data_IF_257214710003
#
_entry.id   IF_257214710003
#
_cell.length_a   1.000
_cell.length_b   1.000
_cell.length_c   1.000
_cell.angle_alpha   90.00
_cell.angle_beta   90.00
_cell.angle_gamma   90.00
#
_symmetry.space_group_name_H-M   'P 1'
#
loop_
_entity.id
_entity.type
_entity.pdbx_description
1 polymer ?
#
# COMPACT_ATOMS: atom_id res chain seq x y z
N UNK A 1 -13.64 4.56 1.73
CA UNK A 1 -12.47 3.01 1.86
C UNK A 1 -11.90 3.36 3.48
N UNK A 2 -10.62 4.57 3.30
CA UNK A 2 -10.18 4.55 4.69
C UNK A 2 -10.73 5.12 5.72
N UNK A 3 -11.85 6.19 6.11
CA UNK A 3 -12.97 5.35 6.94
C UNK A 3 -13.52 5.01 7.65
N UNK A 4 -13.40 3.75 6.60
CA UNK A 4 -14.37 2.55 7.07
C UNK A 4 -13.15 2.12 7.58
N UNK A 5 -12.32 1.70 7.02
CA UNK A 5 -11.16 1.44 7.67
C UNK A 5 -10.76 1.69 9.37
N UNK A 6 -10.52 3.23 9.38
CA UNK A 6 -10.61 3.96 10.90
C UNK A 6 -11.93 3.55 11.94
N UNK A 7 -12.79 3.90 10.90
CA UNK A 7 -13.88 3.16 12.37
C UNK A 7 -13.72 2.13 12.82
N UNK A 8 -13.83 0.82 11.89
CA UNK A 8 -13.61 -0.43 12.38
C UNK A 8 -12.15 -0.76 13.44
N UNK A 9 -11.63 -0.04 12.79
CA UNK A 9 -10.24 -0.02 14.17
C UNK A 9 -10.28 0.23 15.26
N UNK A 10 -11.09 1.94 15.31
CA UNK A 10 -11.43 2.24 16.80
C UNK A 10 -12.19 1.88 17.25
N UNK A 11 -13.52 1.58 16.87
CA UNK A 11 -14.84 0.84 17.14
C UNK A 11 -14.10 -0.45 17.91
N UNK A 12 -13.21 -1.29 17.20
CA UNK A 12 -12.57 -2.52 17.55
C UNK A 12 -11.82 -2.36 18.68
N UNK A 13 -10.59 -1.51 19.09
CA UNK A 13 -10.10 -1.22 20.40
C UNK A 13 -10.95 -0.15 21.09
N UNK A 14 -11.84 0.44 21.08
CA UNK A 14 -12.36 0.71 22.01
C UNK A 14 -13.24 -0.29 22.95
N UNK A 15 -14.03 -1.31 22.13
CA UNK A 15 -14.24 -2.70 22.77
C UNK A 15 -13.43 -3.26 23.43
N UNK A 16 -12.07 -3.41 22.50
CA UNK A 16 -10.85 -4.08 23.03
C UNK A 16 -10.47 -3.57 24.80
N UNK A 17 -10.97 -2.32 24.80
CA UNK A 17 -10.20 -1.27 26.07
C UNK A 17 -11.54 -1.79 27.49
N UNK A 18 -13.11 -1.82 27.00
CA UNK A 18 -13.94 -2.61 28.13
C UNK A 18 -13.85 -3.78 28.37
N UNK A 19 -13.47 -4.55 27.37
CA UNK A 19 -13.35 -6.51 27.90
C UNK A 19 -11.80 -6.36 28.41
N UNK A 20 -10.60 -5.88 27.85
CA UNK A 20 -9.63 -5.53 28.89
C UNK A 20 -9.70 -5.56 29.98
N UNK A 21 -10.58 -4.16 30.36
CA UNK A 21 -10.57 -4.14 31.59
C UNK A 21 -11.40 -4.98 32.71
N UNK A 22 -12.45 -5.67 32.13
CA UNK A 22 -13.18 -6.89 33.01
C UNK A 22 -12.55 -8.02 32.86
N UNK A 23 -11.32 -8.12 32.02
CA UNK A 23 -10.59 -9.50 31.90
C UNK A 23 -9.70 -9.10 33.09
N UNK A 24 -9.09 -8.38 32.81
CA UNK A 24 -7.87 -8.10 34.17
C UNK A 24 -8.12 -7.86 35.39
N UNK A 25 -9.86 -7.80 35.91
CA UNK A 25 -9.81 -7.92 37.10
C UNK A 25 -10.35 -9.74 37.71
N UNK A 26 -10.25 -10.01 36.85
CA UNK A 26 -11.02 -12.07 36.85
C UNK A 26 -9.47 -12.72 37.07
N UNK A 27 -8.38 -12.18 36.48
CA UNK A 27 -7.06 -13.64 36.20
C UNK A 27 -5.95 -12.35 36.48
N UNK A 28 -4.80 -12.95 36.56
CA UNK A 28 -3.13 -12.12 36.72
C UNK A 28 -2.80 -11.41 35.51
N UNK A 29 -3.22 -10.32 35.99
CA UNK A 29 -2.77 -9.23 34.28
C UNK A 29 -1.91 -9.21 33.72
N UNK A 30 -0.62 -9.49 34.35
CA UNK A 30 0.73 -9.69 33.84
C UNK A 30 0.48 -10.98 32.59
N UNK A 31 0.14 -12.32 33.14
CA UNK A 31 -0.30 -13.27 32.36
C UNK A 31 -1.30 -13.20 31.45
N UNK A 32 -2.54 -12.32 31.60
CA UNK A 32 -3.43 -12.18 30.72
C UNK A 32 -2.43 -11.39 29.49
N UNK A 33 -2.00 -10.19 30.03
CA UNK A 33 -1.35 -9.45 28.86
C UNK A 33 -0.66 -10.47 27.56
N UNK A 34 0.32 -11.46 28.21
CA UNK A 34 1.41 -11.53 27.70
C UNK A 34 0.34 -12.91 27.01
N UNK A 35 -0.66 -13.65 26.93
CA UNK A 35 -1.59 -14.17 26.37
C UNK A 35 -2.35 -13.75 24.73
N UNK A 36 -2.54 -12.45 25.24
CA UNK A 36 -3.15 -11.67 24.66
C UNK A 36 -2.37 -10.88 23.51
N UNK A 37 -1.24 -10.55 23.90
CA UNK A 37 -0.11 -10.31 22.87
C UNK A 37 0.33 -11.39 22.21
N UNK A 38 0.14 -12.83 22.18
CA UNK A 38 0.49 -14.22 21.73
C UNK A 38 -0.53 -14.37 20.69
N UNK A 39 -1.66 -13.82 20.99
CA UNK A 39 -3.04 -14.11 20.03
C UNK A 39 -3.27 -13.22 18.81
N UNK A 40 -2.63 -11.73 19.20
CA UNK A 40 -2.60 -10.45 18.40
C UNK A 40 -1.03 -11.22 17.41
N UNK A 41 -0.39 -11.77 18.10
CA UNK A 41 0.95 -11.93 16.78
C UNK A 41 0.59 -13.05 16.10
N UNK A 42 -0.11 -13.92 16.30
CA UNK A 42 -0.70 -15.05 15.15
C UNK A 42 -1.35 -14.63 14.61
N UNK A 43 -2.72 -13.75 14.88
CA UNK A 43 -3.79 -13.56 13.99
C UNK A 43 -3.27 -12.29 12.90
N UNK A 44 -1.80 -11.25 12.99
CA UNK A 44 -1.21 -10.50 12.31
C UNK A 44 -0.40 -11.47 11.45
N UNK A 45 0.23 -12.50 11.49
CA UNK A 45 1.05 -13.07 10.76
C UNK A 45 -0.43 -14.02 10.45
N UNK A 46 -1.03 -14.11 10.32
CA UNK A 46 -2.34 -14.81 9.20
C UNK A 46 -2.63 -14.04 8.36
N UNK A 47 -2.59 -12.52 8.96
CA UNK A 47 -3.29 -11.49 7.56
C UNK A 47 -2.48 -11.98 6.04
N UNK A 48 -1.25 -12.21 5.72
CA UNK A 48 -0.78 -11.63 4.63
C UNK A 48 -1.11 -13.21 4.02
N UNK A 49 -1.24 -14.18 4.71
CA UNK A 49 -1.55 -15.40 4.11
C UNK A 49 -3.05 -15.70 3.95
N UNK A 50 -3.85 -15.47 4.58
CA UNK A 50 -5.58 -15.49 4.60
C UNK A 50 -5.98 -14.57 3.80
N UNK A 51 -5.50 -12.99 4.14
CA UNK A 51 -6.18 -11.67 3.34
C UNK A 51 -6.67 -12.01 2.40
N UNK A 52 -5.91 -12.04 1.28
CA UNK A 52 -6.17 -11.54 0.09
C UNK A 52 -7.06 -12.89 -0.51
N UNK A 53 -7.01 -14.39 -0.08
CA UNK A 53 -8.51 -14.62 -0.31
C UNK A 53 -9.78 -14.76 0.02
N UNK A 54 -9.87 -13.96 1.17
CA UNK A 54 -10.80 -13.27 2.22
C UNK A 54 -11.33 -12.26 1.26
N UNK A 55 -10.29 -11.18 0.89
CA UNK A 55 -10.20 -10.15 0.55
C UNK A 55 -11.77 -10.54 -1.23
N UNK A 56 -10.48 -11.27 -1.65
CA UNK A 56 -11.38 -11.46 -2.83
C UNK A 56 -12.61 -12.47 -2.79
N UNK A 57 -12.68 -13.49 -1.63
CA UNK A 57 -14.23 -13.64 -1.65
C UNK A 57 -15.15 -12.81 -1.20
N UNK A 58 -14.81 -11.80 -0.02
CA UNK A 58 -15.67 -10.96 0.37
C UNK A 58 -16.76 -9.80 -1.03
N UNK A 59 -14.98 -9.73 -1.78
CA UNK A 59 -15.42 -8.91 -2.89
C UNK A 59 -16.49 -9.30 -3.68
N UNK A 60 -16.14 -10.75 -4.16
CA UNK A 60 -17.20 -11.49 -4.96
C UNK A 60 -18.41 -11.26 -4.56
N UNK A 61 -18.74 -11.28 -3.35
CA UNK A 61 -19.82 -11.64 -2.70
C UNK A 61 -20.44 -10.39 -2.46
N UNK A 62 -20.08 -9.44 -2.30
CA UNK A 62 -20.77 -8.23 -1.78
C UNK A 62 -21.30 -7.48 -3.02
N UNK A 63 -20.47 -8.01 -4.40
CA UNK A 63 -21.39 -7.79 -5.77
C UNK A 63 -22.52 -8.16 -5.78
N UNK A 64 -22.55 -9.10 -5.39
CA UNK A 64 -23.90 -10.18 -5.45
C UNK A 64 -24.86 -9.65 -4.49
N UNK A 65 -24.53 -9.35 -3.60
CA UNK A 65 -25.18 -9.25 -2.13
C UNK A 65 -25.73 -7.70 -2.13
N UNK A 66 -25.14 -6.78 -2.53
CA UNK A 66 -24.32 -5.56 -2.76
C UNK A 66 -24.43 -4.83 -3.99
N UNK A 67 -25.13 -4.88 -5.30
CA UNK A 67 -24.71 -4.20 -6.52
C UNK A 67 -24.31 -3.06 -6.14
N UNK A 68 -25.25 -2.43 -5.29
CA UNK A 68 -25.06 -0.86 -5.96
C UNK A 68 -24.34 0.01 -4.87
N UNK A 69 -23.74 -0.96 -4.00
CA UNK A 69 -22.76 -0.49 -3.02
C UNK A 69 -21.36 -1.55 -2.69
N UNK A 70 -21.01 -2.35 -3.58
CA UNK A 70 -20.71 -3.44 -3.62
C UNK A 70 -19.39 -2.57 -2.86
N UNK A 71 -18.93 -1.56 -2.91
CA UNK A 71 -17.14 -1.44 -2.75
C UNK A 71 -17.28 -1.26 -1.01
N UNK A 72 -18.57 -0.34 -1.08
CA UNK A 72 -18.42 0.10 0.74
C UNK A 72 -18.65 -1.13 1.42
N UNK A 73 -19.60 -2.08 1.31
CA UNK A 73 -19.69 -3.03 1.97
C UNK A 73 -18.54 -3.96 1.83
N UNK A 74 -18.20 -4.30 0.67
CA UNK A 74 -16.76 -5.30 0.48
C UNK A 74 -15.53 -5.05 1.57
N UNK A 75 -15.69 -3.78 1.64
CA UNK A 75 -14.35 -2.87 2.19
C UNK A 75 -14.60 -2.94 4.04
N UNK A 76 -16.45 -2.47 3.93
CA UNK A 76 -16.30 -2.72 5.44
C UNK A 76 -16.52 -4.22 5.64
N UNK A 77 -16.95 -5.51 5.51
CA UNK A 77 -16.88 -6.97 6.04
C UNK A 77 -15.84 -7.40 5.68
N UNK A 78 -14.61 -6.58 4.55
CA UNK A 78 -13.01 -7.56 4.09
C UNK A 78 -12.37 -6.87 6.10
N UNK A 79 -12.71 -5.87 6.30
CA UNK A 79 -11.87 -4.90 7.65
C UNK A 79 -12.25 -4.97 8.65
N UNK A 80 -13.35 -5.83 9.02
CA UNK A 80 -14.15 -6.64 9.97
C UNK A 80 -13.58 -7.23 10.49
N UNK A 81 -13.34 -8.52 9.29
CA UNK A 81 -13.32 -9.44 9.31
C UNK A 81 -11.59 -9.93 9.70
N UNK A 82 -10.46 -8.91 8.71
CA UNK A 82 -9.51 -9.02 8.85
C UNK A 82 -9.07 -8.30 10.15
N UNK A 83 -9.15 -7.14 10.75
CA UNK A 83 -8.80 -6.32 11.87
C UNK A 83 -9.35 -5.94 12.74
N UNK A 84 -10.75 -6.21 12.91
CA UNK A 84 -11.43 -6.07 14.04
C UNK A 84 -10.89 -6.83 15.50
N UNK A 85 -10.82 -7.76 15.29
CA UNK A 85 -10.40 -8.61 16.13
C UNK A 85 -8.99 -8.45 16.34
N UNK A 86 -7.83 -8.46 15.94
CA UNK A 86 -6.34 -8.10 16.15
C UNK A 86 -6.97 -6.80 17.08
N UNK A 87 -7.39 -6.18 16.79
CA UNK A 87 -7.27 -4.69 17.10
C UNK A 87 -8.43 -4.68 18.35
N UNK A 88 -9.24 -5.05 18.57
CA UNK A 88 -9.95 -5.92 20.12
C UNK A 88 -8.49 -6.33 20.73
N UNK A 89 -8.27 -7.36 20.20
CA UNK A 89 -7.06 -7.81 21.51
C UNK A 89 -6.14 -6.80 21.58
N UNK A 90 -5.27 -5.83 20.88
CA UNK A 90 -4.26 -4.99 20.95
C UNK A 90 -5.16 -4.11 22.08
N UNK A 91 -6.15 -3.79 21.65
CA UNK A 91 -6.66 -2.47 22.36
C UNK A 91 -6.83 -3.29 23.98
N UNK A 92 -6.95 -4.72 23.95
CA UNK A 92 -7.54 -5.14 25.55
C UNK A 92 -6.11 -5.54 26.18
N UNK A 93 -4.98 -5.33 25.43
CA UNK A 93 -3.41 -4.68 25.97
C UNK A 93 -3.72 -3.32 26.69
N UNK A 94 -4.12 -2.36 27.48
CA UNK A 94 -3.86 -1.26 27.60
C UNK A 94 -4.45 -1.90 28.81
N UNK A 95 -5.24 -2.01 29.55
CA UNK A 95 -5.92 -1.97 30.65
C UNK A 95 -5.00 -3.13 31.63
N UNK A 96 -5.20 -4.12 31.10
CA UNK A 96 -4.15 -5.31 31.42
C UNK A 96 -2.72 -4.67 31.54
N UNK A 97 -2.00 -3.55 30.63
CA UNK A 97 -0.41 -3.56 30.90
C UNK A 97 -1.02 -2.30 32.50
N UNK A 98 -1.52 -1.66 32.49
CA UNK A 98 -1.99 0.18 33.67
C UNK A 98 -1.81 -1.07 34.93
N UNK A 99 -3.14 -2.05 34.96
CA UNK A 99 -3.41 -3.01 36.08
C UNK A 99 -1.65 -3.84 36.65
N UNK A 100 -1.27 -4.37 35.75
CA UNK A 100 0.07 -5.16 35.88
C UNK A 100 1.29 -4.44 36.20
N UNK A 101 1.17 -2.83 35.96
CA UNK A 101 2.39 -1.85 36.60
C UNK A 101 1.76 -0.85 37.38
N UNK A 102 -0.21 -0.96 38.24
CA UNK A 102 -0.01 -0.87 39.49
C UNK A 102 0.68 -1.29 40.67
N UNK A 103 1.02 -0.83 41.38
CA UNK A 103 1.41 -1.49 42.94
C UNK A 103 0.48 -1.05 43.79
N UNK A 104 -0.05 0.35 43.77
CA UNK A 104 -1.01 1.46 44.73
C UNK A 104 -1.44 1.86 44.23
N UNK A 105 -2.97 2.21 44.50
CA UNK A 105 -3.99 2.89 44.35
C UNK A 105 -3.60 4.56 43.99
N UNK A 106 -2.58 5.15 44.82
CA UNK A 106 -2.31 6.37 44.28
C UNK A 106 -1.16 6.51 43.36
N UNK A 107 -0.59 5.26 43.30
CA UNK A 107 0.14 5.70 41.79
C UNK A 107 -0.43 5.16 40.40
N UNK A 108 -1.76 5.32 40.45
CA UNK A 108 -2.55 4.92 39.35
C UNK A 108 -2.82 5.91 37.99
N UNK A 109 -2.35 7.25 38.76
CA UNK A 109 -2.37 8.11 37.65
C UNK A 109 -1.67 8.69 36.67
N UNK A 110 0.20 7.95 37.86
CA UNK A 110 0.82 8.24 37.33
C UNK A 110 1.40 7.27 36.09
N UNK A 111 0.79 6.09 36.32
CA UNK A 111 1.48 4.85 35.64
C UNK A 111 0.17 4.93 34.50
N UNK A 112 -1.02 5.15 34.41
CA UNK A 112 -1.85 5.36 33.17
C UNK A 112 -1.05 6.26 32.28
N UNK A 113 -0.67 7.87 32.47
CA UNK A 113 -0.36 8.55 31.76
C UNK A 113 1.32 8.33 31.14
N UNK A 114 2.05 7.67 31.96
CA UNK A 114 3.20 7.05 31.19
C UNK A 114 2.59 5.92 30.32
N UNK A 115 2.21 4.91 30.66
CA UNK A 115 1.60 3.76 29.66
C UNK A 115 1.00 4.48 28.60
N UNK A 116 0.02 5.49 28.50
CA UNK A 116 -0.13 6.51 27.07
C UNK A 116 0.55 7.36 26.67
N UNK A 117 1.55 7.71 27.30
CA UNK A 117 2.87 8.70 26.51
C UNK A 117 3.54 7.71 25.77
N UNK A 118 4.22 6.66 26.22
CA UNK A 118 4.35 5.91 25.53
C UNK A 118 3.67 5.09 24.64
N UNK A 119 2.49 4.54 24.52
CA UNK A 119 1.47 4.00 23.32
C UNK A 119 1.08 5.01 22.79
N UNK A 120 1.69 5.94 22.58
CA UNK A 120 1.89 7.72 21.86
C UNK A 120 2.24 7.24 20.93
N UNK A 121 3.71 7.35 21.56
CA UNK A 121 5.00 7.39 20.92
C UNK A 121 5.04 5.91 20.33
N UNK A 122 4.89 4.94 20.31
CA UNK A 122 4.79 3.78 19.80
C UNK A 122 4.11 4.06 18.66
N UNK A 123 2.51 4.63 19.04
CA UNK A 123 1.52 4.88 17.47
C UNK A 123 2.34 5.69 16.49
N UNK A 124 3.04 6.85 16.66
CA UNK A 124 4.01 7.96 15.86
C UNK A 124 4.85 6.60 15.10
N UNK A 125 5.91 5.59 15.72
CA UNK A 125 6.86 5.01 15.57
C UNK A 125 6.03 4.00 14.18
N UNK A 126 4.84 3.79 15.06
CA UNK A 126 4.11 2.38 13.89
C UNK A 126 3.58 2.86 13.00
N UNK A 127 2.90 4.36 12.83
CA UNK A 127 2.52 4.75 11.36
C UNK A 127 3.72 5.49 10.70
N UNK A 128 4.53 5.96 10.74
CA UNK A 128 5.83 6.84 9.79
C UNK A 128 6.53 5.43 9.77
N UNK A 129 6.98 4.22 10.28
CA UNK A 129 8.14 3.12 10.11
C UNK A 129 7.69 2.51 9.08
N UNK A 130 6.58 1.68 9.19
CA UNK A 130 5.77 1.10 7.85
C UNK A 130 5.63 1.56 6.39
N UNK A 131 5.39 2.78 6.54
CA UNK A 131 5.47 4.10 5.11
C UNK A 131 6.25 3.76 4.82
N UNK A 132 7.65 4.64 5.61
CA UNK A 132 8.48 4.97 4.66
C UNK A 132 9.68 4.40 4.83
N UNK A 133 9.95 2.82 5.73
CA UNK A 133 10.83 2.11 6.05
C UNK A 133 10.81 1.01 5.45
N UNK A 134 9.32 -0.03 6.30
CA UNK A 134 9.54 -1.47 6.14
C UNK A 134 9.07 -2.20 4.99
N UNK A 135 7.57 -1.15 4.80
CA UNK A 135 6.93 -1.59 3.30
C UNK A 135 7.77 -1.36 2.34
N UNK A 136 8.72 0.20 1.78
CA UNK A 136 8.98 0.46 0.99
C UNK A 136 10.92 -0.80 0.57
N UNK A 137 11.46 -1.67 1.80
CA UNK A 137 12.67 -2.17 1.68
C UNK A 137 12.09 -3.84 1.68
N UNK A 138 10.70 -4.45 1.82
CA UNK A 138 10.60 -5.32 2.13
C UNK A 138 9.04 -6.09 1.53
N UNK A 139 8.40 -4.41 1.30
CA UNK A 139 7.06 -5.18 1.23
C UNK A 139 6.41 -5.00 2.29
N UNK A 140 4.79 -5.17 1.95
CA UNK A 140 3.92 -4.79 2.96
C UNK A 140 3.78 -6.95 3.68
N UNK A 141 3.90 -7.78 2.87
CA UNK A 141 3.83 -9.37 3.86
C UNK A 141 5.01 -8.86 4.44
N UNK A 142 5.97 -8.72 4.29
CA UNK A 142 7.19 -8.64 5.31
C UNK A 142 7.17 -7.99 6.48
N UNK A 143 6.18 -6.82 6.06
CA UNK A 143 6.37 -5.76 7.35
C UNK A 143 5.31 -6.63 8.45
N UNK A 144 4.29 -7.24 8.14
CA UNK A 144 3.33 -7.80 8.70
C UNK A 144 4.10 -8.89 9.67
N UNK A 145 4.63 -9.55 8.92
CA UNK A 145 5.36 -10.97 9.94
C UNK A 145 6.81 -10.45 10.95
N UNK A 146 7.26 -9.34 10.13
CA UNK A 146 8.61 -8.24 11.52
C UNK A 146 7.74 -7.87 12.63
N UNK A 147 6.83 -7.34 12.66
CA UNK A 147 5.39 -6.90 13.52
C UNK A 147 5.07 -8.41 14.47
N UNK A 148 4.04 -9.23 13.56
CA UNK A 148 4.10 -10.23 13.94
C UNK A 148 4.92 -10.81 14.93
N UNK A 149 6.15 -10.81 14.45
CA UNK A 149 8.01 -11.57 15.08
C UNK A 149 8.09 -10.57 16.62
N UNK A 150 7.84 -9.07 16.67
CA UNK A 150 7.88 -8.50 17.28
C UNK A 150 7.25 -8.43 18.65
N UNK A 151 5.71 -8.88 18.02
CA UNK A 151 4.93 -9.06 19.45
C UNK A 151 4.85 -10.67 19.75
N UNK A 152 5.18 -11.69 19.14
CA UNK A 152 5.63 -12.73 19.60
C UNK A 152 6.88 -12.70 20.48
N UNK A 153 7.95 -12.11 20.02
CA UNK A 153 8.96 -12.13 21.01
C UNK A 153 8.86 -11.69 22.10
N UNK A 154 8.02 -10.49 22.56
CA UNK A 154 7.53 -10.11 23.83
C UNK A 154 7.30 -10.65 24.38
N UNK A 155 6.10 -12.11 24.11
CA UNK A 155 5.07 -12.91 24.44
C UNK A 155 6.21 -14.09 25.20
N UNK A 156 7.54 -14.64 24.40
CA UNK A 156 8.34 -15.45 24.08
C UNK A 156 9.64 -15.07 25.36
N UNK A 157 9.70 -13.75 25.76
CA UNK A 157 10.76 -13.07 26.53
C UNK A 157 10.19 -13.36 28.16
N UNK A 158 8.78 -12.79 27.85
CA UNK A 158 7.80 -13.00 29.47
C UNK A 158 7.94 -14.65 29.28
N UNK A 159 7.40 -15.03 28.84
CA UNK A 159 7.58 -16.95 29.12
C UNK A 159 8.72 -17.66 29.38
N UNK A 160 9.97 -17.29 29.19
CA UNK A 160 11.31 -17.39 29.91
C UNK A 160 11.57 -16.65 30.79
N UNK A 161 10.96 -15.80 31.36
CA UNK A 161 11.08 -15.22 32.66
C UNK A 161 10.35 -15.57 33.83
N UNK A 162 9.21 -16.60 33.13
CA UNK A 162 7.95 -17.19 34.12
C UNK A 162 8.58 -18.33 33.59
N UNK A 163 9.02 -19.17 33.06
CA UNK A 163 9.72 -20.96 33.28
C UNK A 163 8.23 -21.03 32.83
N UNK A 164 7.22 -20.70 32.52
CA UNK A 164 5.87 -21.31 31.62
C UNK A 164 5.44 -20.33 30.18
N UNK A 165 5.25 -21.92 29.64
CA UNK A 165 4.63 -21.81 28.42
C UNK A 165 6.05 -21.87 27.26
N UNK A 166 6.92 -21.69 27.63
CA UNK A 166 8.34 -21.49 26.37
C UNK A 166 8.03 -22.41 25.33
N UNK A 167 7.85 -23.72 25.60
CA UNK A 167 7.68 -24.67 24.18
C UNK A 167 6.45 -24.09 23.42
N UNK A 168 5.40 -23.16 23.53
CA UNK A 168 4.36 -22.92 22.95
C UNK A 168 4.74 -21.62 22.34
N UNK A 169 5.71 -20.75 23.13
CA UNK A 169 5.90 -19.23 22.20
C UNK A 169 7.32 -19.31 21.41
N UNK A 170 8.01 -20.73 21.27
CA UNK A 170 9.04 -20.58 20.85
C UNK A 170 8.18 -21.20 19.81
N UNK A 171 8.22 -22.59 19.53
CA UNK A 171 7.07 -22.86 18.10
C UNK A 171 6.27 -21.86 17.83
N UNK A 172 5.62 -21.12 18.08
CA UNK A 172 4.71 -19.94 17.53
C UNK A 172 5.94 -19.13 16.66
N UNK A 173 6.94 -18.71 17.28
CA UNK A 173 8.02 -17.46 16.89
C UNK A 173 9.10 -18.39 15.46
N UNK A 174 8.81 -19.46 15.98
CA UNK A 174 9.52 -20.34 15.11
C UNK A 174 8.86 -20.45 13.84
N UNK A 175 7.37 -20.69 13.60
CA UNK A 175 6.51 -21.01 12.32
C UNK A 175 6.20 -19.17 11.67
N UNK A 176 6.23 -18.38 12.75
CA UNK A 176 6.25 -16.86 12.11
C UNK A 176 7.80 -16.64 11.21
N UNK A 177 8.76 -16.90 11.82
CA UNK A 177 9.83 -16.64 11.47
C UNK A 177 10.27 -17.73 9.86
N UNK A 178 9.97 -18.92 10.09
CA UNK A 178 9.97 -19.84 8.76
C UNK A 178 8.72 -19.01 7.78
N UNK A 179 7.52 -18.81 8.08
CA UNK A 179 6.72 -18.15 6.78
C UNK A 179 7.12 -16.89 6.75
N UNK A 180 8.17 -16.38 7.48
CA UNK A 180 8.47 -14.91 6.97
C UNK A 180 9.52 -15.13 6.00
N UNK A 181 10.27 -16.22 6.01
CA UNK A 181 11.85 -16.25 5.57
C UNK A 181 11.31 -17.07 4.12
N UNK A 182 10.00 -17.96 4.04
CA UNK A 182 9.78 -18.53 2.78
C UNK A 182 9.71 -18.09 1.64
N UNK A 183 10.13 -18.61 0.56
CA UNK A 183 10.62 -17.86 -0.57
C UNK A 183 9.30 -17.92 -1.23
N UNK A 184 7.58 -18.43 -0.81
CA UNK A 184 6.70 -18.09 -1.28
C UNK A 184 6.09 -16.98 -0.67
N UNK A 185 6.62 -16.12 -1.46
CA UNK A 185 5.75 -14.77 -1.85
C UNK A 185 4.55 -15.11 -3.25
N UNK A 186 3.45 -15.29 -2.60
CA UNK A 186 2.19 -15.61 -3.47
C UNK A 186 1.96 -14.28 -3.72
N UNK A 187 1.48 -14.14 -5.03
CA UNK A 187 1.16 -13.09 -5.32
C UNK A 187 -0.37 -12.48 -4.83
N UNK A 188 -0.42 -11.41 -4.44
CA UNK A 188 -2.13 -10.71 -4.64
C UNK A 188 -2.69 -11.40 -5.33
N UNK A 189 -2.62 -10.84 -6.77
CA UNK A 189 -2.68 -11.42 -8.04
C UNK A 189 -3.09 -12.74 -7.81
N UNK A 190 -3.46 -13.96 -7.33
CA UNK A 190 -3.21 -15.07 -7.02
C UNK A 190 -4.20 -15.73 -8.56
N UNK A 191 -4.95 -14.88 -8.72
CA UNK A 191 -5.38 -15.83 -9.84
C UNK A 191 -5.06 -15.28 -11.42
N UNK A 192 -3.53 -14.84 -11.43
CA UNK A 192 -2.77 -14.27 -12.53
C UNK A 192 -1.55 -14.65 -12.44
N UNK A 193 -0.92 -14.84 -13.57
CA UNK A 193 0.72 -15.19 -13.42
C UNK A 193 1.34 -13.76 -13.82
N UNK A 194 1.57 -12.91 -12.77
CA UNK A 194 1.99 -11.33 -13.45
C UNK A 194 3.57 -11.97 -13.54
N UNK A 195 4.36 -11.13 -14.88
CA UNK A 195 6.11 -10.94 -14.73
C UNK A 195 6.77 -10.60 -13.62
N UNK A 196 6.33 -9.35 -13.23
CA UNK A 196 6.60 -8.57 -12.14
C UNK A 196 5.55 -8.28 -11.07
N UNK A 197 5.63 -8.40 -9.52
CA UNK A 197 4.98 -7.94 -8.55
C UNK A 197 5.80 -7.08 -7.48
N UNK A 198 6.12 -5.61 -7.43
CA UNK A 198 5.96 -4.97 -6.57
C UNK A 198 5.59 -3.91 -5.98
N UNK A 199 6.26 -3.50 -4.86
CA UNK A 199 5.32 -2.18 -4.00
C UNK A 199 6.54 -1.04 -4.08
N UNK A 200 5.73 0.03 -4.26
CA UNK A 200 7.01 1.13 -3.75
C UNK A 200 6.48 2.01 -3.24
N UNK A 201 6.72 3.05 -2.74
CA UNK A 201 5.74 4.51 -1.17
C UNK A 201 4.62 4.41 -2.03
N UNK A 202 4.67 4.89 -3.22
CA UNK A 202 3.41 5.37 -3.95
C UNK A 202 2.04 4.08 -4.53
N UNK A 203 2.73 3.33 -4.63
CA UNK A 203 2.14 2.15 -5.06
C UNK A 203 2.39 0.90 -5.12
N UNK A 204 0.92 0.01 -5.67
CA UNK A 204 1.34 -1.85 -5.60
C UNK A 204 1.72 -1.84 -7.03
N UNK A 205 2.68 -2.33 -7.59
CA UNK A 205 2.86 -2.84 -9.16
C UNK A 205 3.13 -3.94 -9.31
N UNK A 206 1.97 -4.20 -10.81
CA UNK A 206 1.89 -5.59 -11.31
C UNK A 206 2.30 -5.66 -12.78
N UNK A 207 3.09 -5.72 -13.16
CA UNK A 207 2.98 -6.06 -14.82
C UNK A 207 2.76 -7.74 -15.43
N UNK A 208 2.34 -7.86 -16.11
CA UNK A 208 1.20 -8.69 -16.66
C UNK A 208 2.22 -8.47 -18.77
N UNK A 209 1.82 -9.77 -18.77
CA UNK A 209 2.06 -9.91 -20.60
C UNK A 209 1.06 -10.84 -21.23
N UNK A 210 0.13 -10.58 -21.93
CA UNK A 210 -0.55 -11.52 -22.69
C UNK A 210 -0.33 -11.41 -24.02
N UNK A 211 -0.45 -12.32 -24.59
CA UNK A 211 -0.20 -12.20 -26.17
C UNK A 211 0.31 -11.07 -26.83
N UNK A 212 2.33 -10.71 -26.21
CA UNK A 212 3.38 -10.07 -26.43
C UNK A 212 2.67 -8.50 -25.74
N UNK A 213 1.84 -8.91 -25.39
CA UNK A 213 1.11 -6.84 -24.79
C UNK A 213 1.30 -6.84 -23.51
N UNK A 214 2.89 -6.37 -22.99
CA UNK A 214 2.82 -5.64 -21.73
C UNK A 214 1.98 -4.32 -21.10
N UNK A 215 1.28 -5.01 -20.09
CA UNK A 215 0.76 -4.30 -18.96
C UNK A 215 1.05 -3.89 -17.76
N UNK A 216 1.35 -2.83 -17.02
CA UNK A 216 1.57 -1.88 -15.95
C UNK A 216 0.28 -1.83 -15.01
N UNK A 217 -0.39 -2.33 -13.83
CA UNK A 217 -1.08 -2.09 -13.29
C UNK A 217 -0.87 -1.27 -12.05
N UNK A 218 -1.64 -0.17 -11.48
CA UNK A 218 -1.22 0.09 -10.10
C UNK A 218 -2.12 -0.80 -8.79
N UNK A 219 -3.19 -1.60 -9.84
CA UNK A 219 -4.39 -2.49 -8.17
C UNK A 219 -4.59 -3.28 -9.51
N UNK A 220 -4.47 -4.60 -8.29
CA UNK A 220 -5.18 -5.73 -8.65
C UNK A 220 -6.02 -6.19 -9.29
N UNK A 221 -7.13 -5.83 -9.32
CA UNK A 221 -8.55 -6.12 -10.22
C UNK A 221 -8.28 -5.38 -11.09
N UNK A 222 -8.43 -3.74 -11.58
CA UNK A 222 -8.86 -2.77 -12.63
C UNK A 222 -7.71 -1.93 -12.89
N UNK A 223 -7.73 -1.39 -14.30
CA UNK A 223 -6.98 -0.56 -14.54
C UNK A 223 -5.62 -0.74 -15.14
N UNK A 224 -5.31 -0.26 -16.30
CA UNK A 224 -4.27 -0.48 -16.96
C UNK A 224 -3.19 1.10 -17.07
N UNK A 225 -2.73 1.83 -16.48
CA UNK A 225 -1.88 2.07 -16.50
C UNK A 225 -1.08 2.97 -16.98
N UNK A 226 -0.14 1.55 -18.19
CA UNK A 226 0.63 1.74 -19.10
C UNK A 226 0.51 0.62 -20.01
N UNK A 227 1.09 0.40 -21.76
CA UNK A 227 1.17 -0.72 -22.14
C UNK A 227 2.35 -0.61 -22.72
N UNK A 228 2.54 -1.75 -23.35
CA UNK A 228 3.86 -2.18 -24.16
C UNK A 228 3.65 -3.24 -25.10
N UNK A 229 3.27 -2.43 -26.67
CA UNK A 229 3.44 -3.66 -27.84
C UNK A 229 4.47 -3.43 -28.58
N UNK A 230 5.28 -4.44 -29.05
CA UNK A 230 6.14 -4.32 -30.23
C UNK A 230 5.72 -4.14 -31.49
N UNK A 231 4.59 -3.99 -31.57
CA UNK A 231 3.97 -4.02 -32.73
C UNK A 231 3.50 -2.54 -33.10
N UNK A 232 4.01 -1.85 -33.78
CA UNK A 232 3.28 -0.16 -34.06
C UNK A 232 1.80 -0.69 -34.08
N UNK A 233 1.36 0.55 -33.55
CA UNK A 233 -0.40 0.57 -33.84
C UNK A 233 -1.00 1.32 -32.96
N UNK A 234 -2.27 1.67 -32.77
CA UNK A 234 -3.06 1.82 -31.95
C UNK A 234 -3.22 1.07 -30.38
N UNK A 235 -3.48 2.16 -29.21
CA UNK A 235 -3.21 1.23 -27.67
C UNK A 235 -4.48 0.45 -27.96
N UNK A 236 -5.53 1.38 -28.23
CA UNK A 236 -7.50 0.61 -27.85
C UNK A 236 -7.36 1.50 -26.55
N UNK A 237 -6.58 1.99 -25.97
CA UNK A 237 -7.22 2.82 -24.86
C UNK A 237 -7.16 4.40 -24.96
N UNK A 238 -7.35 5.66 -23.65
CA UNK A 238 -7.54 6.26 -23.73
C UNK A 238 -6.14 7.64 -24.60
N UNK A 239 -5.39 6.88 -24.18
CA UNK A 239 -4.06 7.13 -25.12
C UNK A 239 -4.23 7.72 -26.56
N UNK A 240 -5.11 6.87 -27.34
CA UNK A 240 -5.15 7.08 -28.49
C UNK A 240 -6.10 8.31 -29.45
N UNK A 241 -6.96 8.83 -28.25
CA UNK A 241 -7.57 10.03 -28.35
C UNK A 241 -7.15 11.21 -27.63
N UNK A 242 -5.85 10.99 -26.98
CA UNK A 242 -4.73 11.76 -26.60
C UNK A 242 -3.81 12.74 -27.77
N UNK A 243 -3.45 11.56 -28.51
CA UNK A 243 -3.11 12.06 -29.75
C UNK A 243 -3.78 13.39 -30.47
N UNK A 244 -5.18 13.53 -30.23
CA UNK A 244 -5.62 14.54 -30.97
C UNK A 244 -5.38 15.91 -30.09
N UNK A 245 -4.85 15.85 -29.44
CA UNK A 245 -3.95 17.19 -28.30
C UNK A 245 -3.44 17.64 -29.44
N UNK A 246 -2.41 16.77 -30.32
CA UNK A 246 -1.42 17.36 -31.06
C UNK A 246 -1.65 18.37 -32.56
N UNK A 247 -3.69 18.20 -32.82
CA UNK A 247 -4.20 18.69 -34.02
C UNK A 247 -4.66 19.93 -33.58
N UNK A 248 -4.43 20.61 -32.44
CA UNK A 248 -5.00 21.71 -31.76
C UNK A 248 -3.98 22.77 -31.14
N UNK A 249 -2.80 22.13 -31.62
CA UNK A 249 -1.63 23.24 -31.57
C UNK A 249 -1.49 23.93 -33.10
N UNK A 250 -0.60 24.96 -33.25
CA UNK A 250 -0.71 25.33 -34.84
C UNK A 250 0.68 24.68 -35.45
N UNK A 251 0.52 24.29 -36.44
CA UNK A 251 1.02 23.65 -37.62
C UNK A 251 2.75 23.82 -37.28
N UNK A 252 3.45 23.00 -37.12
CA UNK A 252 4.89 23.02 -37.00
C UNK A 252 6.20 22.92 -38.00
N UNK A 253 6.10 23.32 -38.75
CA UNK A 253 7.20 23.30 -40.07
C UNK A 253 8.16 21.62 -39.46
N UNK A 254 7.95 20.79 -40.85
CA UNK A 254 9.16 19.79 -40.59
C UNK A 254 9.98 19.37 -40.08
N UNK A 255 10.42 20.38 -39.97
CA UNK A 255 12.35 20.59 -39.49
C UNK A 255 12.10 21.40 -37.89
N UNK A 256 10.94 21.63 -37.38
CA UNK A 256 10.91 22.28 -36.19
C UNK A 256 10.48 21.20 -34.87
N UNK A 257 11.18 20.97 -33.94
CA UNK A 257 11.02 20.34 -32.68
C UNK A 257 9.81 20.57 -32.16
N UNK A 258 8.97 19.56 -31.34
CA UNK A 258 7.48 20.15 -31.07
C UNK A 258 7.89 19.41 -29.10
N UNK A 259 7.86 20.88 -28.65
CA UNK A 259 8.27 20.20 -27.15
C UNK A 259 6.80 20.06 -26.23
N UNK A 260 6.84 18.66 -25.79
CA UNK A 260 5.62 18.25 -25.07
C UNK A 260 6.10 17.80 -23.82
N UNK A 261 5.54 18.12 -22.71
CA UNK A 261 5.07 17.42 -21.19
C UNK A 261 4.43 16.80 -20.86
N UNK A 262 4.65 15.56 -20.23
CA UNK A 262 3.68 14.41 -20.04
C UNK A 262 4.13 14.51 -18.18
N UNK A 263 2.97 15.03 -17.11
CA UNK A 263 3.04 14.69 -16.26
C UNK A 263 1.89 13.60 -15.96
N UNK A 264 2.68 12.66 -14.51
CA UNK A 264 2.13 11.02 -14.67
C UNK A 264 2.91 10.47 -15.88
N UNK A 265 4.21 10.37 -16.27
CA UNK A 265 4.76 9.36 -17.06
C UNK A 265 4.05 8.07 -17.76
N UNK A 266 3.97 7.71 -16.53
CA UNK A 266 4.06 6.00 -16.17
C UNK A 266 5.29 5.05 -16.87
N UNK A 267 5.25 4.37 -17.57
CA UNK A 267 6.57 3.56 -18.81
C UNK A 267 6.41 4.70 -19.78
N UNK A 268 5.90 4.98 -20.01
CA UNK A 268 6.21 5.67 -21.64
C UNK A 268 5.42 5.24 -22.98
N UNK A 269 4.38 4.72 -22.53
CA UNK A 269 3.15 4.74 -23.54
C UNK A 269 2.85 5.77 -24.18
N UNK A 270 2.21 6.98 -23.62
CA UNK A 270 1.87 7.67 -24.31
C UNK A 270 3.30 8.41 -25.32
N UNK A 271 4.73 8.52 -24.75
CA UNK A 271 5.79 8.96 -25.16
C UNK A 271 5.82 8.38 -26.57
N UNK A 272 5.87 6.75 -26.47
CA UNK A 272 6.36 5.76 -27.60
C UNK A 272 4.75 6.06 -28.75
N UNK A 273 3.87 6.38 -28.46
CA UNK A 273 2.59 6.37 -29.39
C UNK A 273 3.08 7.65 -29.80
N UNK A 274 3.26 8.99 -29.51
CA UNK A 274 3.37 10.17 -29.84
C UNK A 274 4.35 9.93 -30.88
N UNK A 275 5.41 9.82 -30.66
CA UNK A 275 6.79 9.54 -31.90
C UNK A 275 6.49 8.62 -32.96
N UNK A 276 5.71 7.99 -32.56
CA UNK A 276 5.24 6.57 -34.14
C UNK A 276 4.35 7.49 -34.69
N UNK A 277 3.72 8.94 -34.70
CA UNK A 277 2.94 9.45 -35.12
C UNK A 277 3.24 10.89 -35.34
N UNK A 278 4.10 11.68 -34.15
CA UNK A 278 4.66 12.94 -34.27
C UNK A 278 5.63 12.47 -33.99
N UNK A 279 7.09 12.06 -35.38
CA UNK A 279 8.91 11.93 -35.26
C UNK A 279 9.11 13.43 -34.50
N UNK A 280 8.57 14.30 -34.69
CA UNK A 280 9.62 15.67 -34.25
C UNK A 280 9.02 15.92 -32.80
N UNK A 281 8.41 15.37 -32.34
CA UNK A 281 8.40 15.51 -30.81
C UNK A 281 9.08 15.34 -29.81
N UNK A 282 9.23 16.36 -28.99
CA UNK A 282 10.61 16.48 -28.14
C UNK A 282 9.65 16.16 -26.65
N UNK A 283 9.69 14.92 -25.91
CA UNK A 283 8.93 14.77 -24.88
C UNK A 283 9.85 14.75 -23.35
N UNK A 284 9.62 15.68 -22.44
CA UNK A 284 10.28 15.77 -21.30
C UNK A 284 8.82 14.60 -20.46
N UNK A 285 9.58 14.12 -19.43
CA UNK A 285 8.65 12.97 -19.31
C UNK A 285 8.70 13.09 -17.44
N UNK A 286 7.61 13.49 -16.42
CA UNK A 286 7.49 13.45 -15.14
C UNK A 286 6.90 12.57 -14.57
N UNK A 287 7.55 11.63 -13.79
CA UNK A 287 7.39 10.40 -12.93
C UNK A 287 7.83 10.61 -11.30
N UNK A 288 6.12 10.85 -10.24
CA UNK A 288 6.53 10.71 -8.91
C UNK A 288 7.39 9.23 -8.52
N UNK A 289 6.98 8.01 -9.06
CA UNK A 289 7.38 6.59 -8.64
C UNK A 289 8.66 6.03 -9.64
N UNK A 290 9.77 6.49 -8.80
CA UNK A 290 11.02 5.89 -9.42
C UNK A 290 10.92 4.38 -9.78
N UNK A 291 10.12 3.54 -9.25
CA UNK A 291 10.13 2.14 -9.40
C UNK A 291 8.94 2.10 -10.65
N UNK A 292 8.36 2.86 -11.07
CA UNK A 292 7.11 2.86 -12.30
C UNK A 292 8.37 3.03 -13.51
N UNK A 293 9.46 4.33 -12.93
CA UNK A 293 10.26 4.84 -14.23
C UNK A 293 11.48 3.44 -14.43
N UNK A 294 12.03 2.59 -13.53
CA UNK A 294 12.44 1.32 -13.25
C UNK A 294 12.12 -0.01 -13.96
N UNK A 295 10.42 -0.09 -14.02
CA UNK A 295 9.85 -1.36 -14.70
C UNK A 295 9.52 -1.07 -15.85
N UNK A 296 10.00 0.75 -16.78
CA UNK A 296 9.84 0.97 -17.74
C UNK A 296 10.92 0.68 -18.23
N UNK A 297 12.28 0.83 -17.79
CA UNK A 297 13.15 0.75 -18.79
C UNK A 297 13.62 -0.71 -18.61
N UNK A 298 12.98 -2.12 -17.74
CA UNK A 298 13.29 -3.13 -17.54
C UNK A 298 12.31 -3.89 -18.60
N UNK A 299 11.07 -3.51 -18.54
CA UNK A 299 9.91 -4.31 -19.51
C UNK A 299 9.11 -3.63 -20.35
N UNK A 300 9.12 -2.25 -20.21
CA UNK A 300 8.57 -1.46 -21.43
C UNK A 300 8.99 -0.87 -22.15
N UNK A 301 10.74 -1.25 -22.26
CA UNK A 301 11.74 -0.94 -23.26
C UNK A 301 11.82 0.36 -23.63
N UNK A 302 11.45 1.33 -22.42
CA UNK A 302 11.76 2.62 -22.46
C UNK A 302 13.23 3.33 -22.40
N UNK A 303 13.70 3.81 -23.29
CA UNK A 303 14.95 4.34 -23.82
C UNK A 303 15.02 5.98 -23.70
N UNK A 304 16.20 6.19 -23.52
CA UNK A 304 16.39 8.17 -23.66
C UNK A 304 15.69 8.35 -24.48
N UNK A 305 15.75 7.79 -25.76
CA UNK A 305 15.12 8.61 -27.35
C UNK A 305 13.40 8.51 -27.02
N UNK A 306 12.99 7.74 -26.21
CA UNK A 306 11.53 8.32 -26.01
C UNK A 306 11.33 9.37 -25.24
N UNK A 307 12.07 9.44 -24.21
CA UNK A 307 11.71 11.04 -23.85
C UNK A 307 13.15 11.14 -22.54
N UNK A 308 13.28 12.43 -22.10
CA UNK A 308 13.98 12.80 -21.22
C UNK A 308 13.11 12.89 -19.52
N UNK A 309 13.12 11.27 -18.71
CA UNK A 309 12.60 11.33 -17.83
C UNK A 309 13.00 12.16 -16.95
N UNK A 310 12.02 12.68 -15.81
CA UNK A 310 12.52 13.40 -14.59
C UNK A 310 11.45 12.51 -13.12
N UNK A 311 12.28 12.01 -12.34
CA UNK A 311 11.66 11.56 -11.34
C UNK A 311 11.40 12.42 -10.12
N UNK A 312 10.52 12.70 -9.70
CA UNK A 312 9.58 14.49 -9.01
C UNK A 312 8.45 14.26 -9.11
N UNK A 313 7.87 15.35 -8.33
CA UNK A 313 6.47 15.78 -8.19
C UNK A 313 6.12 16.84 -9.52
N UNK A 314 4.96 16.47 -10.10
CA UNK A 314 4.84 17.04 -11.52
C UNK A 314 4.38 18.49 -11.25
N UNK A 315 4.16 18.81 -9.76
CA UNK A 315 3.90 20.43 -9.40
C UNK A 315 5.38 21.20 -9.62
N UNK A 316 6.39 20.36 -8.61
CA UNK A 316 6.92 20.89 -8.18
C UNK A 316 8.32 21.56 -9.46
N UNK A 317 8.56 20.47 -10.54
CA UNK A 317 8.95 19.72 -11.86
C UNK A 317 8.20 21.11 -12.55
N UNK A 318 7.05 21.68 -12.55
CA UNK A 318 6.32 23.07 -13.45
C UNK A 318 6.50 24.41 -12.59
N UNK A 319 7.11 24.64 -11.25
CA UNK A 319 7.08 25.30 -10.61
C UNK A 319 8.81 25.31 -10.80
N UNK A 320 9.61 25.01 -11.26
CA UNK A 320 10.86 25.16 -11.25
C UNK A 320 11.52 24.91 -13.54
N UNK A 321 10.55 24.98 -13.72
CA UNK A 321 11.03 24.71 -15.59
C UNK A 321 11.01 25.82 -15.50
N UNK A 322 11.52 26.64 -16.69
CA UNK A 322 11.56 27.85 -17.79
C UNK A 322 11.11 27.42 -18.84
N UNK A 323 11.31 25.74 -19.52
CA UNK A 323 10.64 25.56 -20.48
C UNK A 323 9.36 25.79 -20.74
N UNK A 324 9.10 25.80 -22.36
CA UNK A 324 7.78 25.91 -22.75
C UNK A 324 7.01 24.73 -23.57
N UNK A 325 6.16 24.32 -23.91
CA UNK A 325 5.45 23.05 -24.21
C UNK A 325 4.60 23.90 -25.23
N UNK A 326 4.46 23.21 -25.97
CA UNK A 326 3.09 23.13 -26.87
C UNK A 326 1.93 22.19 -26.67
N UNK A 327 2.37 21.37 -26.14
CA UNK A 327 1.18 20.13 -25.70
C UNK A 327 2.00 19.65 -23.65
N UNK A 328 0.73 20.00 -23.11
CA UNK A 328 0.92 19.26 -21.80
C UNK A 328 0.20 18.62 -22.22
N UNK A 329 -0.05 17.30 -21.40
CA UNK A 329 -0.46 16.27 -21.35
C UNK A 329 -0.75 15.43 -19.78
N UNK A 330 -1.69 15.92 -18.96
CA UNK A 330 -1.92 15.48 -17.57
C UNK A 330 -2.16 14.46 -17.47
N UNK A 331 -1.99 13.39 -16.96
CA UNK A 331 -2.16 12.04 -16.49
C UNK A 331 -1.76 11.41 -15.19
N UNK A 332 -1.51 12.28 -14.37
CA UNK A 332 -0.99 12.03 -12.91
C UNK A 332 -2.22 11.63 -12.31
N UNK A 333 -3.40 10.60 -12.72
CA UNK A 333 -4.46 10.19 -11.71
C UNK A 333 -3.97 9.27 -11.48
N UNK A 334 -4.43 8.58 -10.20
CA UNK A 334 -4.85 7.50 -9.12
C UNK A 334 -5.92 7.36 -9.71
N UNK A 335 -6.60 6.21 -10.52
CA UNK A 335 -7.83 5.70 -10.71
C UNK A 335 -9.04 6.69 -11.21
N UNK A 336 -9.75 7.29 -10.22
CA UNK A 336 -10.30 8.18 -11.10
C UNK A 336 -10.30 9.28 -10.43
N UNK A 337 -9.32 9.42 -9.58
CA UNK A 337 -9.38 10.89 -8.54
C UNK A 337 -7.41 11.87 -9.11
N UNK A 338 -7.59 12.70 -9.42
CA UNK A 338 -6.12 13.75 -9.37
C UNK A 338 -6.13 14.03 -8.10
N UNK A 339 -4.52 13.84 -7.57
CA UNK A 339 -3.92 15.02 -6.52
C UNK A 339 -4.68 15.93 -7.04
N UNK A 340 -5.01 16.06 -5.21
CA UNK A 340 -5.85 17.44 -4.87
C UNK A 340 -4.91 18.81 -5.34
N UNK A 341 -3.30 18.42 -5.30
CA UNK A 341 -2.62 19.93 -5.56
C UNK A 341 -2.19 20.22 -6.90
N UNK A 342 -2.33 18.93 -7.76
CA UNK A 342 -2.27 19.24 -9.18
C UNK A 342 -4.10 19.77 -10.10
N UNK A 343 -4.70 19.65 -9.09
CA UNK A 343 -6.69 20.31 -10.06
C UNK A 343 -6.76 21.72 -9.26
N UNK A 344 -6.14 22.32 -8.59
CA UNK A 344 -6.14 23.70 -8.25
C UNK A 344 -6.01 24.63 -8.79
N UNK A 345 -6.42 26.01 -8.71
CA UNK A 345 -6.38 27.56 -9.88
C UNK A 345 -4.93 27.78 -9.61
N UNK A 346 -4.23 27.26 -9.13
CA UNK A 346 -2.71 27.73 -8.82
C UNK A 346 -1.54 26.84 -9.66
N UNK A 347 -2.22 26.00 -9.81
CA UNK A 347 -1.25 24.70 -10.50
C UNK A 347 -1.61 24.71 -12.03
#
# INVERSE_FOLDING_TARGET
>A
TWTVIIGVILVAMSLGNFIGGRLSDRSDPQQRLYQLIMWAAIWVALIPVVGKYLIAAVAAAAVFMFPSNSVLAGSLLACAILFALPCLILGATSPCMIKAATSNLDDNGRVAGEIYGLSTLGSICGTFLPTFVTVPLMGTDRTFYLFAGILCSLAVANAVMQRRGMKRAGVTLLLIVTVALSPFSVSFAFWEKPLVETESVYNYLLVKESEGVRKLSTHVALGVQSMYSAKPGLTGLYYDLALLSYFFVPAVANDESLPVLILGFATGTFAKLSHQFFPQARIDGVEIDPEIVRLGREYFDLTPDDAQVYVEDGRMFIQRSDKKYRVIFLDASQDVTYPFHMATYEF
#
